data_IF_277900254422
#
_entry.id   IF_277900254422
#
_cell.length_a   1.000
_cell.length_b   1.000
_cell.length_c   1.000
_cell.angle_alpha   90.00
_cell.angle_beta   90.00
_cell.angle_gamma   90.00
#
_symmetry.space_group_name_H-M   'P 1'
#
loop_
_entity.id
_entity.type
_entity.pdbx_description
1 polymer ?
#
# COMPACT_ATOMS: atom_id res chain seq x y z
N UNK A 1 15.42 -10.45 -10.47
CA UNK A 1 16.62 -10.47 -9.73
C UNK A 1 15.82 -9.86 -8.36
N UNK A 2 15.51 -10.87 -7.48
CA UNK A 2 14.72 -10.31 -6.06
C UNK A 2 15.69 -9.98 -5.41
N UNK A 3 15.97 -8.63 -4.79
CA UNK A 3 17.54 -8.27 -3.78
C UNK A 3 17.31 -9.29 -2.57
N UNK A 4 18.31 -10.28 -2.26
CA UNK A 4 18.47 -10.39 -0.87
C UNK A 4 18.02 -9.22 -0.02
N UNK A 5 17.42 -9.05 0.27
CA UNK A 5 17.08 -8.59 1.54
C UNK A 5 17.16 -9.17 2.73
N UNK A 6 18.60 -8.96 3.31
CA UNK A 6 19.07 -9.58 4.89
C UNK A 6 17.28 -9.55 5.63
N UNK A 7 17.22 -10.63 6.10
CA UNK A 7 15.85 -10.76 6.46
C UNK A 7 16.29 -10.44 8.59
N UNK A 8 15.99 -9.41 8.92
CA UNK A 8 15.71 -8.75 10.22
C UNK A 8 16.35 -10.11 11.13
N UNK A 9 17.40 -10.70 11.86
CA UNK A 9 16.69 -11.51 12.38
C UNK A 9 16.15 -11.90 13.63
N UNK A 10 15.50 -10.97 13.94
CA UNK A 10 14.27 -10.92 15.07
C UNK A 10 13.18 -11.75 14.32
N UNK A 11 13.19 -11.92 13.07
CA UNK A 11 11.52 -12.87 12.56
C UNK A 11 11.86 -14.27 11.92
N UNK A 12 13.03 -14.88 12.86
CA UNK A 12 13.90 -16.25 13.40
C UNK A 12 12.97 -16.72 14.75
N UNK A 13 12.03 -17.77 14.32
CA UNK A 13 12.08 -18.66 15.78
C UNK A 13 12.68 -18.21 16.92
N UNK A 14 14.12 -18.77 16.77
CA UNK A 14 15.41 -18.20 17.72
C UNK A 14 14.60 -16.71 18.79
N UNK A 15 14.53 -16.14 18.13
CA UNK A 15 14.50 -14.75 19.22
C UNK A 15 13.15 -15.12 19.53
N UNK A 16 11.68 -15.33 18.98
CA UNK A 16 10.42 -15.35 19.67
C UNK A 16 10.83 -16.24 20.81
N UNK A 17 11.36 -17.30 21.12
CA UNK A 17 11.51 -18.40 21.95
C UNK A 17 12.50 -17.40 22.64
N UNK A 18 13.74 -16.67 22.88
CA UNK A 18 14.11 -16.12 23.79
C UNK A 18 13.15 -15.08 24.48
N UNK A 19 12.54 -14.03 23.80
CA UNK A 19 11.28 -13.32 24.39
C UNK A 19 10.50 -14.21 24.79
N UNK A 20 9.88 -15.19 24.87
CA UNK A 20 8.83 -15.92 25.61
C UNK A 20 9.91 -16.46 26.77
N UNK A 21 10.90 -17.10 26.47
CA UNK A 21 11.84 -17.23 28.12
C UNK A 21 11.75 -16.11 28.89
N UNK A 22 12.70 -15.03 28.20
CA UNK A 22 12.73 -13.67 29.05
C UNK A 22 11.01 -13.39 29.44
N UNK A 23 10.00 -12.65 29.01
CA UNK A 23 8.85 -12.67 29.38
C UNK A 23 8.14 -13.22 30.68
N UNK A 24 8.52 -14.85 30.62
CA UNK A 24 8.08 -15.49 31.70
C UNK A 24 8.82 -15.88 32.88
N UNK A 25 10.29 -15.52 32.49
CA UNK A 25 10.97 -15.07 33.55
C UNK A 25 11.08 -14.07 34.46
N UNK A 26 10.47 -12.66 33.77
CA UNK A 26 9.85 -11.65 34.39
C UNK A 26 8.83 -11.47 35.32
N UNK A 27 7.58 -11.97 34.64
CA UNK A 27 6.75 -12.46 35.38
C UNK A 27 6.48 -13.09 37.08
N UNK A 28 7.78 -14.22 37.28
CA UNK A 28 7.73 -15.05 37.75
C UNK A 28 9.25 -14.51 38.71
N UNK A 29 9.62 -13.77 38.75
CA UNK A 29 10.76 -12.79 38.86
C UNK A 29 10.68 -11.09 39.09
N UNK A 30 9.27 -10.93 39.60
CA UNK A 30 9.05 -9.34 39.14
C UNK A 30 10.01 -8.62 39.84
N UNK A 31 10.18 -7.40 38.90
CA UNK A 31 11.54 -6.25 39.58
C UNK A 31 13.05 -6.65 39.11
N UNK A 32 13.23 -7.76 37.76
CA UNK A 32 14.00 -7.77 37.51
C UNK A 32 14.61 -7.20 36.15
N UNK A 33 15.71 -6.92 36.06
CA UNK A 33 15.67 -6.32 34.20
C UNK A 33 15.86 -7.32 32.85
N UNK A 34 15.36 -7.12 32.45
CA UNK A 34 15.32 -7.82 30.62
C UNK A 34 16.97 -8.51 30.37
N UNK A 35 17.37 -7.45 30.58
CA UNK A 35 18.45 -8.29 30.31
C UNK A 35 19.15 -9.34 31.40
N UNK A 36 18.94 -9.27 32.69
CA UNK A 36 19.29 -10.07 33.38
C UNK A 36 18.47 -11.20 33.21
N UNK A 37 17.25 -11.26 32.47
CA UNK A 37 16.37 -12.59 32.83
C UNK A 37 17.04 -13.68 31.43
N UNK A 38 18.00 -12.63 30.60
CA UNK A 38 18.43 -13.02 29.61
C UNK A 38 19.87 -13.47 29.71
N UNK A 39 20.46 -13.10 30.87
CA UNK A 39 21.84 -13.53 31.03
C UNK A 39 21.41 -14.89 31.85
N UNK A 40 20.53 -14.81 32.73
CA UNK A 40 19.90 -16.19 33.33
C UNK A 40 19.66 -17.14 32.74
N UNK A 41 18.76 -17.09 31.96
CA UNK A 41 18.64 -18.17 31.17
C UNK A 41 19.12 -18.97 29.75
N UNK A 42 20.01 -17.69 29.71
CA UNK A 42 21.39 -18.41 28.56
C UNK A 42 22.02 -19.18 29.55
N UNK A 43 22.23 -19.30 30.91
CA UNK A 43 23.26 -19.78 31.51
C UNK A 43 22.90 -21.21 32.55
N UNK A 44 21.29 -21.22 32.83
CA UNK A 44 20.71 -22.02 33.58
C UNK A 44 20.23 -23.12 32.47
N UNK A 45 19.97 -22.88 31.56
CA UNK A 45 18.75 -23.60 31.34
C UNK A 45 19.35 -24.21 29.07
N UNK A 46 19.50 -25.23 29.34
CA UNK A 46 19.77 -26.02 28.18
C UNK A 46 18.82 -25.62 26.25
N UNK A 47 17.60 -25.72 26.83
CA UNK A 47 16.71 -25.43 26.03
C UNK A 47 16.43 -24.56 25.36
N UNK A 48 17.41 -22.80 25.87
CA UNK A 48 17.40 -21.86 25.39
C UNK A 48 19.29 -22.25 24.75
N UNK A 49 19.97 -23.04 24.73
CA UNK A 49 21.30 -23.06 23.99
C UNK A 49 21.26 -22.19 22.36
N UNK A 50 20.53 -22.58 21.63
CA UNK A 50 20.25 -22.09 20.25
C UNK A 50 19.46 -20.66 20.23
N UNK A 51 18.87 -20.11 21.36
CA UNK A 51 18.11 -18.99 21.30
C UNK A 51 18.74 -17.66 21.29
N UNK A 52 17.75 -16.55 20.35
CA UNK A 52 18.55 -15.46 20.22
C UNK A 52 18.43 -14.82 21.03
N UNK A 53 19.08 -14.69 21.82
CA UNK A 53 18.39 -13.12 23.00
C UNK A 53 18.72 -11.92 23.22
N UNK A 54 19.67 -11.78 21.76
CA UNK A 54 19.41 -10.04 21.24
C UNK A 54 18.38 -9.94 20.70
N UNK A 55 18.28 -10.66 19.16
CA UNK A 55 16.52 -10.10 19.19
C UNK A 55 15.22 -10.30 19.75
N UNK A 56 15.89 -11.22 21.03
CA UNK A 56 14.39 -11.30 22.50
C UNK A 56 14.57 -10.24 22.83
N UNK A 57 15.69 -9.73 23.76
CA UNK A 57 15.18 -8.52 24.19
C UNK A 57 14.43 -7.56 23.38
N UNK A 58 15.25 -7.15 21.73
CA UNK A 58 14.39 -6.10 21.33
C UNK A 58 13.24 -6.30 20.77
N UNK A 59 12.69 -7.61 20.62
CA UNK A 59 11.56 -7.73 20.84
C UNK A 59 10.18 -7.57 21.95
N UNK A 60 11.28 -7.93 23.05
CA UNK A 60 10.42 -7.58 24.48
C UNK A 60 10.13 -6.00 25.00
N UNK A 61 11.47 -5.06 24.49
CA UNK A 61 11.18 -4.16 24.15
C UNK A 61 10.37 -3.34 23.28
N UNK A 62 9.70 -3.93 22.81
CA UNK A 62 8.77 -3.25 21.61
C UNK A 62 7.18 -3.89 22.06
N UNK A 63 7.21 -4.92 22.78
CA UNK A 63 5.92 -5.22 22.93
C UNK A 63 5.14 -5.01 23.90
N UNK A 64 3.75 -4.72 24.56
CA UNK A 64 3.33 -4.66 25.70
C UNK A 64 3.23 -4.73 26.91
N UNK A 65 3.55 -3.82 27.83
CA UNK A 65 4.35 -4.93 29.72
C UNK A 65 2.79 -5.61 30.03
N UNK A 66 1.62 -5.80 29.42
CA UNK A 66 0.60 -6.66 29.67
C UNK A 66 -0.10 -7.80 28.77
N UNK A 67 1.03 -7.59 27.93
CA UNK A 67 0.91 -8.83 26.76
C UNK A 67 1.12 -9.80 27.80
N UNK A 68 -0.02 -11.25 27.93
CA UNK A 68 -0.40 -11.93 28.70
C UNK A 68 0.35 -13.13 27.77
N UNK A 69 1.46 -13.69 28.38
CA UNK A 69 2.11 -15.50 28.44
C UNK A 69 0.77 -16.65 27.89
N UNK A 70 -0.36 -16.72 28.16
CA UNK A 70 -1.21 -17.63 28.50
C UNK A 70 -1.47 -18.39 27.17
N UNK A 71 -1.37 -17.49 26.15
CA UNK A 71 -1.28 -17.90 24.83
C UNK A 71 -0.14 -18.06 24.56
N UNK A 72 0.95 -18.66 23.54
CA UNK A 72 1.92 -18.38 23.21
C UNK A 72 1.40 -18.39 21.68
N UNK A 73 0.76 -18.47 21.03
CA UNK A 73 0.34 -18.19 19.41
C UNK A 73 -0.16 -16.75 19.51
N UNK A 74 -1.14 -16.36 20.08
CA UNK A 74 -0.97 -14.66 20.54
C UNK A 74 -0.45 -14.21 21.04
N UNK A 75 0.53 -14.28 21.91
CA UNK A 75 2.20 -13.66 21.82
C UNK A 75 2.90 -13.96 20.85
N UNK A 76 2.96 -14.49 19.90
CA UNK A 76 4.14 -14.62 18.46
C UNK A 76 3.62 -13.94 17.54
N UNK A 77 1.84 -13.98 17.60
CA UNK A 77 1.15 -12.99 16.69
C UNK A 77 1.41 -11.46 17.07
N UNK A 78 1.34 -10.46 18.46
CA UNK A 78 1.92 -9.83 18.67
C UNK A 78 3.06 -8.99 18.59
N UNK A 79 3.95 -9.94 18.86
CA UNK A 79 5.61 -9.52 18.44
C UNK A 79 5.49 -9.76 16.72
N UNK A 80 4.66 -10.24 15.87
CA UNK A 80 4.74 -10.52 14.25
C UNK A 80 4.57 -9.24 14.68
N UNK A 81 2.94 -8.65 14.70
CA UNK A 81 2.86 -7.21 14.21
C UNK A 81 3.70 -6.58 14.69
N UNK A 82 4.34 -6.41 15.72
CA UNK A 82 5.35 -5.43 16.47
C UNK A 82 6.56 -5.24 15.25
N UNK A 83 6.83 -6.41 14.65
CA UNK A 83 7.96 -6.73 13.65
C UNK A 83 7.95 -6.14 12.30
N UNK A 84 6.51 -6.18 11.68
CA UNK A 84 5.94 -6.10 10.63
C UNK A 84 5.99 -4.42 10.56
N UNK A 85 5.47 -4.07 12.19
CA UNK A 85 5.45 -2.48 11.63
C UNK A 85 6.58 -1.42 11.69
N UNK A 86 7.93 -2.09 12.65
CA UNK A 86 8.98 -1.47 12.43
C UNK A 86 9.62 -2.01 11.34
N UNK A 87 9.74 -3.03 10.63
CA UNK A 87 10.48 -2.99 9.38
C UNK A 87 9.79 -2.88 8.16
N UNK A 88 8.58 -2.94 8.08
CA UNK A 88 7.85 -2.60 7.00
C UNK A 88 8.15 -3.40 5.73
N UNK A 89 8.06 -5.15 5.72
CA UNK A 89 9.14 -5.87 4.70
C UNK A 89 7.90 -5.54 4.12
N UNK A 90 8.63 -6.16 2.85
CA UNK A 90 7.59 -5.89 1.55
C UNK A 90 6.91 -6.93 1.27
N UNK A 91 6.90 -7.75 2.06
CA UNK A 91 6.08 -9.10 1.42
C UNK A 91 4.91 -8.86 2.03
N UNK A 92 4.60 -7.89 3.39
CA UNK A 92 3.32 -7.36 3.85
C UNK A 92 2.25 -6.73 2.20
N UNK A 93 2.82 -6.15 1.18
CA UNK A 93 1.65 -5.54 0.11
C UNK A 93 1.24 -7.01 -0.61
N UNK A 94 1.70 -7.74 0.00
CA UNK A 94 0.54 -9.42 -0.41
C UNK A 94 -0.47 -10.01 0.39
N UNK A 95 -0.59 -9.79 1.92
CA UNK A 95 -1.33 -9.99 2.51
C UNK A 95 -2.84 -9.41 1.84
N UNK A 96 -3.12 -8.49 0.97
CA UNK A 96 -4.45 -8.31 0.78
C UNK A 96 -5.17 -9.66 -0.39
N UNK A 97 -4.12 -10.23 -0.79
CA UNK A 97 -4.35 -11.35 -1.78
C UNK A 97 -4.43 -12.83 -1.17
N UNK A 98 -4.27 -13.13 -0.06
CA UNK A 98 -4.67 -14.02 0.77
C UNK A 98 -3.13 -14.27 0.99
N UNK A 99 -3.65 -15.52 2.48
CA UNK A 99 -2.32 -16.01 3.18
C UNK A 99 -1.49 -17.28 2.33
N UNK A 100 -1.72 -17.66 1.20
CA UNK A 100 -1.09 -18.72 0.74
C UNK A 100 0.16 -17.58 0.01
N UNK A 101 -0.55 -16.82 -0.79
CA UNK A 101 0.16 -15.49 -1.57
C UNK A 101 1.39 -14.69 -1.07
N UNK A 102 0.87 -14.53 0.36
CA UNK A 102 2.21 -14.23 1.80
C UNK A 102 2.98 -15.10 1.70
N UNK A 103 2.54 -16.74 2.16
CA UNK A 103 3.40 -17.40 2.48
C UNK A 103 5.04 -17.84 1.34
N UNK A 104 4.15 -17.71 0.47
CA UNK A 104 5.26 -18.39 -0.93
C UNK A 104 5.93 -16.89 -1.25
N UNK A 105 5.78 -16.28 -0.30
CA UNK A 105 6.95 -15.02 -0.41
C UNK A 105 7.91 -14.49 1.00
N UNK A 106 7.68 -15.77 2.21
CA UNK A 106 8.26 -16.14 3.10
C UNK A 106 9.48 -16.79 2.94
N UNK A 107 10.42 -16.78 3.43
CA UNK A 107 11.97 -17.43 3.88
C UNK A 107 10.93 -18.95 4.45
N UNK A 108 11.68 -19.81 4.66
CA UNK A 108 11.63 -20.83 5.73
C UNK A 108 11.68 -20.38 6.99
N UNK A 109 12.52 -19.39 7.33
CA UNK A 109 12.61 -18.77 8.85
C UNK A 109 11.24 -17.86 9.40
N UNK A 110 10.63 -17.10 8.28
CA UNK A 110 9.30 -16.71 8.54
C UNK A 110 8.53 -17.25 8.67
N UNK A 111 8.18 -18.43 7.45
CA UNK A 111 7.14 -19.38 7.82
C UNK A 111 7.27 -19.86 8.71
N UNK A 112 8.18 -20.56 9.64
CA UNK A 112 8.09 -21.15 10.88
C UNK A 112 7.49 -20.46 11.77
N UNK A 113 7.89 -19.25 12.08
CA UNK A 113 7.57 -18.31 13.10
C UNK A 113 5.80 -17.90 12.50
N UNK A 114 5.32 -18.08 11.33
CA UNK A 114 4.06 -17.98 11.09
C UNK A 114 3.33 -19.26 11.65
N UNK A 115 4.14 -20.28 11.42
CA UNK A 115 3.00 -21.61 11.58
C UNK A 115 2.73 -21.96 13.61
N UNK A 116 4.04 -20.98 14.15
CA UNK A 116 4.28 -21.05 15.79
C UNK A 116 2.88 -20.19 15.95
N UNK A 117 2.93 -19.16 15.33
CA UNK A 117 1.79 -18.36 15.60
C UNK A 117 0.40 -18.69 15.54
N UNK A 118 0.14 -20.06 14.84
CA UNK A 118 -0.97 -20.49 13.77
C UNK A 118 -1.19 -20.09 13.01
N UNK A 119 -0.92 -18.99 12.12
CA UNK A 119 -1.65 -18.20 11.32
C UNK A 119 -1.72 -19.79 9.96
N UNK A 120 -1.03 -20.30 10.02
CA UNK A 120 -1.14 -21.22 8.87
C UNK A 120 -2.55 -22.34 9.35
N UNK A 121 -2.97 -22.27 10.01
CA UNK A 121 -4.03 -23.83 10.88
C UNK A 121 -4.79 -24.32 9.41
N UNK A 122 -5.30 -24.84 9.24
CA UNK A 122 -6.34 -25.00 8.08
C UNK A 122 -7.60 -24.96 9.45
N UNK A 123 -7.80 -24.43 10.41
CA UNK A 123 -9.10 -24.25 10.61
C UNK A 123 -8.73 -23.12 11.76
N UNK A 124 -8.51 -21.73 11.36
CA UNK A 124 -7.65 -20.57 11.95
C UNK A 124 -9.01 -20.10 12.82
N UNK A 125 -7.99 -20.22 14.50
CA UNK A 125 -8.93 -19.42 14.82
C UNK A 125 -9.33 -18.11 14.83
N UNK A 126 -10.94 -17.23 16.03
CA UNK A 126 -11.37 -15.57 15.54
C UNK A 126 -9.70 -14.62 15.32
N UNK A 127 -8.78 -15.01 16.87
CA UNK A 127 -7.57 -14.11 16.86
C UNK A 127 -6.67 -14.33 15.46
N UNK A 128 -6.96 -15.67 14.66
CA UNK A 128 -6.03 -15.30 13.89
C UNK A 128 -6.54 -14.72 12.16
N UNK A 129 -7.91 -14.83 12.04
CA UNK A 129 -8.61 -14.17 11.28
C UNK A 129 -8.34 -12.98 10.92
N UNK A 130 -8.76 -12.37 12.84
CA UNK A 130 -8.41 -10.78 12.86
C UNK A 130 -7.05 -10.40 12.60
N UNK A 131 -6.14 -10.92 13.10
CA UNK A 131 -4.72 -10.39 12.70
C UNK A 131 -4.81 -10.29 11.13
N UNK A 132 -4.99 -11.60 10.04
CA UNK A 132 -4.74 -11.32 9.05
C UNK A 132 -6.08 -10.03 8.13
N UNK A 133 -6.82 -10.06 8.85
CA UNK A 133 -7.74 -8.56 8.34
C UNK A 133 -6.85 -7.60 8.63
N UNK A 134 -6.78 -7.25 9.95
CA UNK A 134 -5.98 -5.93 9.98
C UNK A 134 -4.71 -6.01 8.96
N UNK A 135 -3.88 -7.07 8.95
CA UNK A 135 -2.29 -6.74 8.40
C UNK A 135 -3.06 -6.35 6.42
N UNK A 136 -4.17 -7.18 6.00
CA UNK A 136 -4.69 -6.66 4.90
C UNK A 136 -5.24 -5.51 5.03
N UNK A 137 -5.80 -4.89 5.95
CA UNK A 137 -6.53 -3.71 5.73
C UNK A 137 -5.10 -2.49 5.90
N UNK A 138 -4.58 -2.89 6.72
CA UNK A 138 -3.33 -2.00 6.76
C UNK A 138 -2.28 -1.99 5.36
N UNK A 139 -2.03 -2.95 4.25
CA UNK A 139 -1.48 -2.91 3.47
C UNK A 139 -2.00 -2.28 2.47
N UNK A 140 -3.81 -2.49 2.81
CA UNK A 140 -4.46 -2.07 1.66
C UNK A 140 -4.54 -0.12 1.43
N UNK A 141 -4.77 0.35 2.92
CA UNK A 141 -4.11 1.97 3.45
C UNK A 141 -3.12 2.37 2.85
N UNK A 142 -1.88 1.78 2.97
CA UNK A 142 -0.80 2.09 2.72
C UNK A 142 -0.46 2.18 1.17
N UNK A 143 -1.02 1.09 0.30
CA UNK A 143 -1.53 1.27 -1.01
C UNK A 143 -2.49 2.19 -1.59
N UNK A 144 -3.17 2.64 -1.10
CA UNK A 144 -4.13 3.55 -1.27
C UNK A 144 -3.81 4.90 -1.16
N UNK A 145 -2.97 5.28 0.22
CA UNK A 145 -1.98 6.17 0.46
C UNK A 145 -1.47 6.92 -1.25
N UNK A 146 -0.56 5.72 -1.13
CA UNK A 146 0.44 5.84 -2.06
C UNK A 146 -0.06 6.16 -3.78
N UNK A 147 -1.23 5.65 -3.95
CA UNK A 147 -1.89 5.66 -5.22
C UNK A 147 -2.39 7.29 -5.63
N UNK A 148 -2.89 7.53 -4.18
CA UNK A 148 -3.51 8.67 -3.75
C UNK A 148 -2.04 9.91 -4.17
N UNK A 149 -1.62 9.96 -2.95
CA UNK A 149 0.13 10.69 -3.19
C UNK A 149 1.04 10.87 -5.11
N UNK A 150 0.54 9.70 -5.90
CA UNK A 150 0.91 9.46 -7.51
C UNK A 150 -0.56 10.21 -7.96
N UNK A 151 -1.69 10.27 -7.73
CA UNK A 151 -2.82 11.33 -8.17
C UNK A 151 -2.88 12.48 -8.13
N UNK A 152 -2.50 12.79 -7.30
CA UNK A 152 -2.17 14.72 -6.57
C UNK A 152 -0.91 14.84 -7.22
N UNK A 153 0.01 14.25 -7.39
CA UNK A 153 1.80 14.82 -7.88
C UNK A 153 1.29 14.57 -10.07
N UNK A 154 0.36 14.15 -10.69
CA UNK A 154 0.40 13.94 -11.66
C UNK A 154 -0.83 15.25 -12.32
N UNK A 155 -1.70 15.39 -11.23
CA UNK A 155 -2.99 16.60 -11.28
C UNK A 155 -1.80 17.84 -10.91
N UNK A 156 -0.89 18.07 -9.98
CA UNK A 156 -0.27 19.07 -9.91
C UNK A 156 1.08 19.69 -11.11
N UNK A 157 1.44 18.14 -11.80
CA UNK A 157 1.92 18.56 -13.24
C UNK A 157 1.66 18.55 -14.39
N UNK A 158 0.16 18.10 -14.16
CA UNK A 158 -0.88 18.90 -15.13
C UNK A 158 -1.22 20.37 -14.94
N UNK A 159 -1.28 21.06 -13.95
CA UNK A 159 -1.61 22.40 -13.86
C UNK A 159 -0.36 22.93 -14.40
N UNK A 160 0.71 22.51 -13.40
CA UNK A 160 1.87 23.22 -14.23
C UNK A 160 2.20 23.01 -15.75
N UNK A 161 1.66 22.03 -16.08
CA UNK A 161 1.91 22.13 -17.83
C UNK A 161 0.96 22.90 -18.57
N UNK A 162 -0.25 23.16 -17.96
CA UNK A 162 -1.22 24.11 -18.81
C UNK A 162 -1.01 25.36 -18.08
N UNK A 163 -0.18 25.95 -17.06
CA UNK A 163 0.11 27.27 -16.81
C UNK A 163 1.01 27.90 -18.05
N UNK A 164 2.03 26.92 -18.35
CA UNK A 164 3.43 27.44 -19.13
C UNK A 164 2.55 27.01 -20.69
N UNK A 165 1.41 26.48 -21.21
CA UNK A 165 1.07 26.28 -22.22
C UNK A 165 0.06 27.81 -22.46
N UNK A 166 -0.77 28.36 -21.62
CA UNK A 166 -1.40 29.25 -21.34
C UNK A 166 -0.62 30.40 -21.73
N UNK A 167 0.62 30.40 -21.16
CA UNK A 167 0.97 31.54 -21.42
C UNK A 167 2.01 31.69 -22.35
N UNK A 168 1.93 30.89 -23.24
CA UNK A 168 2.71 30.41 -24.64
C UNK A 168 1.95 30.70 -25.64
N UNK A 169 0.97 30.56 -25.53
CA UNK A 169 -0.84 30.91 -26.26
C UNK A 169 -0.94 32.92 -25.99
N UNK A 170 -0.70 33.33 -24.81
CA UNK A 170 -1.15 34.35 -24.36
C UNK A 170 -2.35 34.58 -23.83
N UNK A 171 -2.79 33.25 -22.88
CA UNK A 171 -4.03 33.71 -22.44
C UNK A 171 -3.77 34.06 -20.97
N UNK A 172 -4.12 34.95 -20.72
CA UNK A 172 -4.03 35.61 -19.30
C UNK A 172 -5.36 35.17 -17.93
N UNK A 173 -5.44 34.03 -17.85
CA UNK A 173 -6.27 33.33 -17.13
C UNK A 173 -5.40 32.28 -16.47
N UNK A 174 -6.11 31.81 -15.39
CA UNK A 174 -5.37 31.02 -14.16
C UNK A 174 -6.02 29.12 -14.48
N UNK A 175 -5.47 27.93 -14.91
CA UNK A 175 -6.46 27.48 -14.91
C UNK A 175 -6.34 27.05 -13.13
N UNK A 176 -7.09 26.62 -13.29
CA UNK A 176 -8.24 25.50 -12.01
C UNK A 176 -7.99 24.06 -11.62
N UNK A 177 -7.08 23.90 -10.38
CA UNK A 177 -7.42 22.85 -9.94
C UNK A 177 -8.73 21.95 -9.48
N UNK A 178 -9.35 21.33 -10.01
CA UNK A 178 -11.03 22.03 -9.21
C UNK A 178 -10.92 20.64 -8.76
N UNK A 179 -11.09 19.13 -9.01
CA UNK A 179 -10.50 18.07 -7.76
C UNK A 179 -10.31 18.12 -6.91
N UNK A 180 -10.22 19.48 -5.63
CA UNK A 180 -9.42 19.61 -4.95
C UNK A 180 -10.14 20.08 -4.29
N UNK A 181 -11.37 21.04 -5.23
CA UNK A 181 -12.43 21.79 -4.17
C UNK A 181 -14.19 20.88 -4.38
N UNK A 182 -13.82 20.07 -5.90
CA UNK A 182 -15.13 19.37 -6.11
C UNK A 182 -14.90 17.80 -6.64
N UNK A 183 -14.61 17.25 -6.47
CA UNK A 183 -14.55 15.61 -7.25
C UNK A 183 -15.81 15.42 -7.91
N UNK A 184 -17.10 16.01 -7.80
CA UNK A 184 -18.14 15.47 -8.46
C UNK A 184 -18.61 16.52 -10.14
N UNK A 185 -17.59 17.67 -10.08
CA UNK A 185 -17.43 18.17 -11.46
C UNK A 185 -17.16 17.47 -12.48
N UNK A 186 -16.65 16.30 -12.68
CA UNK A 186 -16.33 14.95 -13.45
C UNK A 186 -15.05 15.56 -14.60
N UNK A 187 -13.82 16.45 -13.40
CA UNK A 187 -12.75 16.93 -14.10
C UNK A 187 -11.93 17.68 -12.95
N UNK A 188 -10.72 16.99 -13.43
CA UNK A 188 -9.41 17.67 -12.55
C UNK A 188 -9.12 18.94 -12.38
N UNK A 189 -8.71 19.49 -13.77
CA UNK A 189 -8.43 20.46 -13.93
C UNK A 189 -9.00 21.38 -14.71
N UNK A 190 -9.63 22.62 -14.55
CA UNK A 190 -10.11 23.63 -15.70
C UNK A 190 -9.43 24.44 -16.00
N UNK A 191 -8.85 24.04 -17.47
CA UNK A 191 -7.95 25.21 -18.25
C UNK A 191 -8.57 25.81 -19.25
N UNK A 192 -7.80 26.56 -20.10
CA UNK A 192 -8.67 27.41 -21.47
C UNK A 192 -7.51 27.45 -22.50
N UNK A 193 -8.44 27.51 -23.98
CA UNK A 193 -7.58 27.18 -24.62
C UNK A 193 -8.40 28.70 -25.75
N UNK A 194 -7.07 28.83 -27.15
CA UNK A 194 -8.02 29.75 -27.94
C UNK A 194 -8.99 29.13 -28.83
N UNK A 195 -9.98 29.36 -29.04
CA UNK A 195 -10.86 29.15 -30.09
C UNK A 195 -11.16 30.18 -31.49
N UNK A 196 -11.54 29.67 -32.20
CA UNK A 196 -12.21 30.33 -33.05
C UNK A 196 -13.04 31.67 -32.81
N UNK A 197 -13.83 31.87 -31.58
CA UNK A 197 -14.67 32.69 -31.26
C UNK A 197 -13.93 33.48 -29.80
N UNK A 198 -13.13 33.07 -29.14
CA UNK A 198 -12.26 33.53 -28.64
C UNK A 198 -11.91 32.40 -27.79
N UNK A 199 -12.06 32.80 -26.27
CA UNK A 199 -11.35 31.69 -24.98
C UNK A 199 -12.37 31.00 -24.81
N UNK A 200 -12.58 29.61 -24.87
CA UNK A 200 -13.11 28.92 -23.96
C UNK A 200 -12.64 27.63 -23.25
N UNK A 201 -13.06 26.87 -22.26
CA UNK A 201 -12.97 25.69 -21.23
C UNK A 201 -12.30 25.05 -21.79
N UNK A 202 -11.43 24.50 -21.18
CA UNK A 202 -10.94 23.56 -21.61
C UNK A 202 -10.49 22.12 -19.93
N UNK A 203 -11.58 21.53 -20.71
CA UNK A 203 -11.64 20.01 -18.70
C UNK A 203 -10.97 19.11 -18.99
N UNK A 204 -9.86 19.17 -18.14
CA UNK A 204 -9.46 17.77 -18.37
C UNK A 204 -9.32 17.15 -16.85
N UNK A 205 -9.15 15.97 -17.72
CA UNK A 205 -9.12 14.88 -16.85
C UNK A 205 -7.45 13.83 -16.69
N UNK A 206 -7.10 13.59 -15.33
CA UNK A 206 -5.56 13.47 -14.77
C UNK A 206 -5.89 12.09 -14.81
N UNK A 207 -4.79 11.23 -15.21
CA UNK A 207 -4.69 9.79 -15.25
C UNK A 207 -2.90 9.78 -14.82
N UNK A 208 -2.50 8.97 -14.33
CA UNK A 208 -1.11 8.59 -13.74
C UNK A 208 -1.03 6.32 -14.13
N UNK A 209 0.21 6.21 -14.36
CA UNK A 209 0.72 5.02 -13.87
C UNK A 209 2.22 5.14 -14.09
N UNK A 210 2.20 3.65 -13.67
CA UNK A 210 4.14 3.43 -13.25
C UNK A 210 4.47 1.67 -13.46
N UNK A 211 3.24 1.50 -14.65
CA UNK A 211 3.01 0.25 -15.11
C UNK A 211 3.92 0.16 -16.40
N UNK A 212 4.43 -1.02 -16.71
CA UNK A 212 5.25 -1.39 -18.26
C UNK A 212 4.59 -2.63 -18.25
N UNK A 213 3.60 -2.54 -19.90
CA UNK A 213 3.12 -1.42 -20.72
C UNK A 213 2.61 -0.27 -19.90
N UNK A 214 2.76 1.01 -20.20
CA UNK A 214 1.78 1.81 -19.33
C UNK A 214 0.37 1.78 -19.76
N UNK A 215 -0.45 1.84 -18.30
CA UNK A 215 -1.89 1.52 -18.32
C UNK A 215 -2.68 2.50 -17.71
N UNK A 216 -3.90 2.99 -18.09
CA UNK A 216 -5.03 4.16 -17.32
C UNK A 216 -6.11 3.20 -17.03
N UNK A 217 -6.66 3.64 -15.53
CA UNK A 217 -8.39 3.06 -15.68
C UNK A 217 -8.84 3.87 -15.67
N UNK A 218 -10.13 4.06 -16.21
CA UNK A 218 -11.16 4.92 -16.76
C UNK A 218 -12.67 4.21 -15.61
N UNK A 219 -13.27 5.30 -15.09
CA UNK A 219 -14.38 5.30 -14.92
C UNK A 219 -15.67 5.23 -15.64
N UNK A 220 -16.40 5.10 -15.63
CA UNK A 220 -18.06 5.24 -16.05
C UNK A 220 -18.22 6.65 -15.80
N UNK A 221 -18.05 7.33 -15.01
CA UNK A 221 -18.33 8.78 -14.72
C UNK A 221 -17.41 9.58 -14.75
N UNK A 222 -16.29 9.47 -15.20
CA UNK A 222 -15.32 9.95 -16.20
C UNK A 222 -15.53 9.97 -17.40
N UNK A 223 -16.17 8.53 -17.87
CA UNK A 223 -16.15 8.80 -19.59
C UNK A 223 -17.91 9.15 -20.16
N UNK A 224 -18.62 9.18 -19.07
CA UNK A 224 -19.50 10.11 -19.46
C UNK A 224 -19.76 11.78 -19.28
N UNK A 225 -18.71 12.55 -18.57
CA UNK A 225 -18.05 13.49 -18.08
C UNK A 225 -17.77 13.72 -19.60
N UNK A 226 -16.69 12.82 -19.90
CA UNK A 226 -15.98 13.46 -21.34
C UNK A 226 -16.83 13.22 -22.51
N UNK A 227 -17.49 12.53 -22.57
CA UNK A 227 -18.84 12.33 -23.83
C UNK A 227 -19.58 13.26 -23.54
N UNK A 228 -19.78 14.41 -22.28
CA UNK A 228 -20.61 15.25 -22.53
C UNK A 228 -20.08 16.83 -23.04
N UNK A 229 -18.63 16.63 -22.49
CA UNK A 229 -17.71 17.77 -23.44
C UNK A 229 -17.11 17.76 -23.90
N UNK A 230 -17.06 16.78 -25.30
CA UNK A 230 -16.25 16.46 -26.18
C UNK A 230 -15.24 16.92 -26.42
N UNK A 231 -15.15 17.89 -27.30
CA UNK A 231 -13.49 18.52 -27.76
C UNK A 231 -13.27 19.67 -26.56
N UNK A 232 -14.29 20.26 -25.48
CA UNK A 232 -13.59 20.80 -24.78
C UNK A 232 -13.06 19.72 -23.58
N UNK A 233 -12.65 18.51 -23.75
CA UNK A 233 -12.59 17.55 -22.98
C UNK A 233 -11.29 16.74 -23.23
N UNK A 234 -10.28 17.10 -22.43
CA UNK A 234 -9.11 16.09 -22.32
C UNK A 234 -8.69 15.08 -21.25
N UNK A 235 -7.64 14.41 -21.94
CA UNK A 235 -7.02 13.59 -20.55
C UNK A 235 -5.31 14.03 -20.58
N UNK A 236 -5.02 14.27 -19.50
CA UNK A 236 -3.65 14.33 -19.41
C UNK A 236 -2.82 13.03 -18.20
N UNK A 237 -2.25 12.10 -19.28
CA UNK A 237 -1.60 10.88 -18.58
C UNK A 237 -0.02 11.38 -18.78
N UNK A 238 -0.08 10.63 -16.81
CA UNK A 238 1.27 11.06 -16.51
C UNK A 238 2.27 9.03 -16.92
N UNK A 239 3.47 9.32 -17.22
CA UNK A 239 3.75 8.05 -17.11
C UNK A 239 5.06 8.27 -16.02
N UNK A 240 5.14 7.48 -14.88
CA UNK A 240 5.99 7.83 -13.81
C UNK A 240 6.85 6.29 -13.94
N UNK A 241 8.48 6.57 -13.47
CA UNK A 241 9.22 7.47 -12.97
C UNK A 241 9.49 8.65 -13.68
N UNK A 242 9.13 8.40 -15.21
CA UNK A 242 9.79 9.61 -15.93
C UNK A 242 8.83 10.82 -16.10
N UNK A 243 8.26 11.10 -15.33
CA UNK A 243 7.18 11.73 -15.53
C UNK A 243 6.83 12.61 -17.12
N UNK A 244 6.91 11.70 -17.72
CA UNK A 244 6.14 12.05 -19.54
C UNK A 244 4.96 12.32 -19.13
N UNK A 245 4.25 13.03 -19.92
CA UNK A 245 2.86 13.46 -20.26
C UNK A 245 2.35 13.02 -21.58
N UNK A 246 1.55 12.17 -21.91
CA UNK A 246 0.63 12.09 -23.10
C UNK A 246 -0.88 12.84 -23.41
N UNK A 247 -0.96 13.56 -23.79
CA UNK A 247 -2.13 14.10 -24.34
C UNK A 247 -3.05 13.14 -25.30
N UNK A 248 -4.13 12.87 -24.61
CA UNK A 248 -4.85 12.61 -25.28
C UNK A 248 -6.60 12.85 -25.77
N UNK A 249 -7.24 12.88 -26.93
CA UNK A 249 -8.86 13.44 -26.64
C UNK A 249 -9.76 12.36 -26.01
N UNK A 250 -11.16 12.60 -26.55
CA UNK A 250 -12.42 11.74 -26.32
C UNK A 250 -12.22 10.96 -27.36
N UNK A 251 -11.89 11.26 -28.48
CA UNK A 251 -11.62 10.39 -29.69
C UNK A 251 -10.72 9.07 -29.87
N UNK A 252 -9.21 9.96 -29.04
CA UNK A 252 -8.65 8.49 -29.39
C UNK A 252 -8.95 7.67 -28.18
N UNK A 253 -10.01 7.83 -27.27
CA UNK A 253 -10.01 7.25 -25.78
C UNK A 253 -11.45 6.16 -26.11
N UNK A 254 -12.06 6.63 -27.36
CA UNK A 254 -13.63 6.23 -27.54
C UNK A 254 -13.51 5.17 -27.59
N UNK A 255 -12.55 4.35 -28.81
CA UNK A 255 -12.11 2.89 -29.07
C UNK A 255 -11.94 1.99 -28.36
N UNK A 256 -11.79 1.91 -27.21
CA UNK A 256 -11.65 1.04 -26.01
C UNK A 256 -12.67 1.28 -25.20
N UNK A 257 -13.70 1.79 -24.95
CA UNK A 257 -14.55 1.96 -24.01
C UNK A 257 -15.82 0.81 -24.60
N UNK A 258 -16.02 0.54 -23.57
CA UNK A 258 -17.47 -1.37 -23.30
C UNK A 258 -18.38 -0.48 -24.01
N UNK A 259 -19.30 -1.54 -24.48
CA UNK A 259 -20.89 -0.74 -24.11
C UNK A 259 -21.22 -1.81 -23.35
N UNK A 260 -22.56 -1.67 -23.19
CA UNK A 260 -23.28 -2.62 -21.90
C UNK A 260 -24.09 -3.17 -22.71
N UNK A 261 -24.30 -4.39 -22.27
CA UNK A 261 -25.08 -5.44 -22.71
C UNK A 261 -25.95 -6.46 -21.57
N UNK A 262 -26.99 -6.89 -22.42
CA UNK A 262 -28.91 -7.17 -21.32
C UNK A 262 -28.82 -6.06 -20.10
N UNK A 263 -28.80 -6.81 -18.67
CA UNK A 263 -28.58 -5.86 -17.71
C UNK A 263 -27.50 -5.53 -17.04
N UNK A 264 -26.60 -5.67 -17.93
CA UNK A 264 -24.99 -5.57 -17.56
C UNK A 264 -24.27 -4.15 -17.49
N UNK A 265 -24.00 -3.19 -16.81
CA UNK A 265 -23.28 -2.47 -16.82
C UNK A 265 -21.86 -2.28 -16.39
N UNK A 266 -21.20 -1.77 -17.61
CA UNK A 266 -19.68 -1.38 -17.30
C UNK A 266 -19.51 -0.37 -15.92
N UNK A 267 -18.36 -0.78 -15.67
CA UNK A 267 -18.14 0.56 -14.31
C UNK A 267 -16.68 1.37 -14.28
N UNK A 268 -15.63 0.13 -14.77
CA UNK A 268 -14.22 0.73 -15.02
C UNK A 268 -13.75 -0.11 -16.66
N UNK A 269 -12.93 0.45 -17.26
CA UNK A 269 -11.73 -0.23 -18.16
C UNK A 269 -10.58 -0.30 -17.81
N UNK A 270 -9.74 -1.25 -18.36
CA UNK A 270 -8.22 -0.87 -17.84
C UNK A 270 -7.60 -0.58 -19.99
N UNK A 271 -7.20 0.71 -20.29
CA UNK A 271 -6.50 0.84 -20.88
C UNK A 271 -5.10 1.03 -21.50
N UNK A 272 -4.67 0.21 -22.12
CA UNK A 272 -3.11 0.23 -22.66
C UNK A 272 -2.67 1.38 -23.49
N UNK A 273 -2.33 2.61 -23.38
CA UNK A 273 -1.88 3.98 -23.58
C UNK A 273 -0.49 3.60 -24.48
#
# INVERSE_FOLDING_TARGET
MIASSDIPAEFRMSAFTAAIGICRYLRDHPGTAAEDAALALRRSDADFAGADFTGGLTLVGRLPEDLALADISVFIREALSALIEVHRPWWIKLSPYGRQRLASALTLDEQQTFRAAGLYDPQPSSEAIEWWDRLAAQARADQDERLGAQGRRAELLSLNHEIERMKTEGIQLAPVWTALDDNAAGYDIRSYSKTLYGIANLLIEVKSTSRTPPRIILTRGEWEAAQKYQAAYTFHIWQFPDETLTIRTVQDISAHIPDDRGEGAWQKVEIII
#
